data_IF_262627957970
#
_entry.id   IF_262627957970
#
_cell.length_a   1.000
_cell.length_b   1.000
_cell.length_c   1.000
_cell.angle_alpha   90.00
_cell.angle_beta   90.00
_cell.angle_gamma   90.00
#
_symmetry.space_group_name_H-M   'P 1'
#
loop_
_entity.id
_entity.type
_entity.pdbx_description
1 polymer ?
#
# COMPACT_ATOMS: atom_id res chain seq x y z
N UNK A 1 2.19 7.25 -7.37
CA UNK A 1 0.98 8.36 -7.39
C UNK A 1 0.94 8.58 -5.76
N UNK A 2 0.42 9.32 -4.65
CA UNK A 2 -0.61 9.66 -3.53
C UNK A 2 -1.83 10.20 -3.35
N UNK A 3 -2.56 9.82 -2.53
CA UNK A 3 -3.92 10.26 -1.99
C UNK A 3 -4.12 10.76 -0.68
N UNK A 4 -3.58 11.82 -0.56
CA UNK A 4 -4.40 12.62 0.77
C UNK A 4 -5.87 11.83 1.13
N UNK A 5 -5.96 11.70 2.43
CA UNK A 5 -7.13 11.35 2.99
C UNK A 5 -7.72 12.15 3.57
N UNK A 6 -9.11 12.25 3.91
CA UNK A 6 -10.08 13.72 4.38
C UNK A 6 -10.45 12.95 5.60
N UNK A 7 -11.10 11.81 5.73
CA UNK A 7 -11.94 11.22 6.63
C UNK A 7 -10.61 10.64 7.77
N UNK A 8 -11.45 10.41 8.45
CA UNK A 8 -10.89 9.52 9.87
C UNK A 8 -11.04 8.05 9.29
N UNK A 9 -9.21 7.35 9.75
CA UNK A 9 -9.43 6.01 9.37
C UNK A 9 -8.30 5.52 10.15
N UNK A 10 -8.78 4.08 10.39
CA UNK A 10 -7.81 4.03 11.83
C UNK A 10 -7.96 2.36 11.42
N UNK A 11 -6.81 1.83 12.13
CA UNK A 11 -6.24 0.34 12.25
C UNK A 11 -5.98 0.21 13.75
N UNK A 12 -6.08 -1.19 14.34
CA UNK A 12 -5.33 -2.17 15.54
C UNK A 12 -5.42 -3.54 15.90
N UNK A 13 -4.21 -4.20 16.46
CA UNK A 13 -4.15 -5.15 16.48
C UNK A 13 -3.16 -5.80 15.80
N UNK A 14 -2.82 -6.60 15.21
CA UNK A 14 -2.22 -7.27 13.94
C UNK A 14 -0.36 -7.17 15.02
N UNK A 15 -0.38 -6.89 16.21
CA UNK A 15 0.74 -6.66 17.13
C UNK A 15 0.95 -4.68 17.23
N UNK A 16 0.74 -4.05 16.56
CA UNK A 16 0.16 -2.49 16.91
C UNK A 16 0.26 -2.35 17.90
N UNK A 17 0.99 -1.64 18.35
CA UNK A 17 1.36 -0.63 19.74
C UNK A 17 0.27 0.71 19.37
N UNK A 18 -1.23 0.08 19.70
CA UNK A 18 -2.64 0.88 19.98
C UNK A 18 -3.16 1.12 18.93
N UNK A 19 -3.55 2.40 18.56
CA UNK A 19 -4.61 3.01 17.58
C UNK A 19 -3.81 3.62 16.35
N UNK A 20 -3.61 3.73 15.24
CA UNK A 20 -2.99 4.36 14.10
C UNK A 20 -4.29 5.02 13.21
N UNK A 21 -3.72 6.12 13.47
CA UNK A 21 -4.53 6.93 12.17
C UNK A 21 -3.98 7.14 10.47
N UNK A 22 -4.57 6.58 9.54
CA UNK A 22 -3.98 6.75 8.41
C UNK A 22 -4.15 8.29 7.46
N UNK A 23 -3.02 8.62 7.04
CA UNK A 23 -3.12 9.87 6.08
C UNK A 23 -2.68 9.91 4.69
N UNK A 24 -2.21 9.44 4.51
CA UNK A 24 -2.59 8.99 2.85
C UNK A 24 -2.43 7.39 2.47
N UNK A 25 -2.50 6.84 0.71
CA UNK A 25 -2.01 5.80 0.28
C UNK A 25 -1.22 6.60 -0.95
N UNK A 26 -0.41 5.37 -0.96
CA UNK A 26 0.49 5.79 -1.94
C UNK A 26 0.36 4.18 -3.25
N UNK A 27 0.91 4.94 -4.38
CA UNK A 27 0.78 3.62 -5.43
C UNK A 27 2.15 3.63 -6.12
N UNK A 28 2.43 1.96 -6.08
CA UNK A 28 3.52 1.97 -7.37
C UNK A 28 2.52 1.04 -8.34
N UNK A 29 3.33 0.95 -9.81
CA UNK A 29 2.99 -0.20 -10.93
C UNK A 29 4.06 0.04 -12.24
N UNK A 30 4.17 -1.16 -12.85
CA UNK A 30 4.85 -1.53 -13.69
C UNK A 30 4.54 -0.21 -15.00
N UNK A 31 5.83 -0.86 -16.20
CA UNK A 31 5.33 0.26 -16.82
C UNK A 31 4.33 -0.12 -17.85
N UNK A 32 4.29 -1.44 -18.63
CA UNK A 32 3.08 -1.42 -19.42
C UNK A 32 2.61 -2.90 -19.10
N UNK A 33 0.99 -3.05 -20.08
CA UNK A 33 0.26 -4.85 -19.63
C UNK A 33 0.59 -5.52 -18.61
N UNK A 34 0.35 -4.67 -17.06
CA UNK A 34 0.05 -5.03 -16.04
C UNK A 34 1.96 -5.75 -15.87
N UNK A 35 2.90 -5.28 -16.14
CA UNK A 35 4.40 -5.79 -15.32
C UNK A 35 4.65 -5.04 -14.11
N UNK A 36 5.35 -6.37 -13.38
CA UNK A 36 5.44 -6.23 -12.26
C UNK A 36 5.98 -4.71 -11.59
N UNK A 37 5.27 -4.59 -10.49
CA UNK A 37 5.55 -2.99 -10.39
C UNK A 37 5.25 -2.91 -8.46
N UNK A 38 5.16 -3.87 -7.89
CA UNK A 38 4.74 -3.71 -6.79
C UNK A 38 6.13 -3.87 -5.86
N UNK A 39 6.17 -3.69 -5.13
CA UNK A 39 8.02 -3.13 -4.41
C UNK A 39 7.95 -4.29 -3.87
N UNK A 40 7.27 -4.98 -2.88
CA UNK A 40 7.43 -6.45 -2.61
C UNK A 40 7.23 -7.30 -3.20
N UNK A 41 7.22 -8.79 -2.63
CA UNK A 41 7.09 -10.09 -3.48
C UNK A 41 7.01 -11.06 -2.24
N UNK A 42 5.97 -12.11 -3.05
CA UNK A 42 6.14 -13.01 -2.24
C UNK A 42 6.57 -14.41 -3.32
N UNK A 43 7.59 -14.96 -2.89
CA UNK A 43 8.19 -15.98 -3.19
C UNK A 43 9.00 -15.71 -4.84
N UNK A 44 9.31 -14.77 -4.80
CA UNK A 44 10.11 -13.74 -5.92
C UNK A 44 8.70 -13.25 -6.75
N UNK A 45 8.06 -13.71 -6.57
CA UNK A 45 6.27 -13.03 -7.64
C UNK A 45 6.29 -11.92 -6.90
N UNK A 46 6.59 -10.98 -8.41
CA UNK A 46 6.13 -9.48 -7.93
C UNK A 46 4.41 -9.32 -8.76
N UNK A 47 3.93 -8.20 -8.39
CA UNK A 47 2.18 -8.24 -8.76
C UNK A 47 2.67 -7.01 -9.37
N UNK A 48 1.61 -6.50 -10.27
CA UNK A 48 1.29 -5.22 -11.18
C UNK A 48 1.30 -4.20 -10.49
N UNK A 49 0.47 -4.12 -9.07
CA UNK A 49 0.46 -2.90 -9.01
C UNK A 49 0.56 -3.04 -6.67
N UNK A 50 1.39 -2.22 -6.46
CA UNK A 50 0.71 -2.23 -4.80
C UNK A 50 0.46 -0.97 -4.55
N UNK A 51 -0.29 -0.68 -3.63
CA UNK A 51 -1.15 0.01 -3.01
C UNK A 51 -0.54 -0.10 -1.19
N UNK A 52 0.65 1.42 -1.03
CA UNK A 52 0.75 1.57 0.65
C UNK A 52 0.34 2.69 1.03
N UNK A 53 0.63 2.51 2.71
CA UNK A 53 -0.09 3.90 3.26
C UNK A 53 0.96 4.52 3.71
#
# INVERSE_FOLDING_TARGET
>A
VAVLLKDDYFVRGAGLPGRFKAEKMEFHWGQSNGSAGSEHSINGRRFPVEVKH
#
